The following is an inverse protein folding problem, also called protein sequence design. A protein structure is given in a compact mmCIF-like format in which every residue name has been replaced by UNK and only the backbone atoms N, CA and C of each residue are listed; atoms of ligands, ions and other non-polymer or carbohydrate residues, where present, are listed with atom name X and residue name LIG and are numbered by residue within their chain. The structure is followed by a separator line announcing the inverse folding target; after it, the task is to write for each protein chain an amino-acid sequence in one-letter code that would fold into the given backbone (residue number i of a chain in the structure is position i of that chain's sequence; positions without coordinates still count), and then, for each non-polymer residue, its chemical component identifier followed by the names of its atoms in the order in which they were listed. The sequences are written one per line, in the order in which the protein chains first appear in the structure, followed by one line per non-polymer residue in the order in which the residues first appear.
data_IF_536044881122
#
_entry.id   IF_536044881122
#
_cell.length_a   1.000
_cell.length_b   1.000
_cell.length_c   1.000
_cell.angle_alpha   90.00
_cell.angle_beta   90.00
_cell.angle_gamma   90.00
#
_symmetry.space_group_name_H-M   'P 1'
#
loop_
_entity.id
_entity.type
_entity.pdbx_description
1 polymer ?
#
# COMPACT_ATOMS: atom_id res chain seq x y z
N UNK A 1 12.38 -12.63 -9.28
CA UNK A 1 10.59 -12.77 -8.60
C UNK A 1 10.17 -13.52 -9.02
N UNK A 2 9.58 -14.64 -9.42
CA UNK A 2 8.55 -15.49 -9.33
C UNK A 2 7.54 -14.88 -9.59
N UNK A 3 6.42 -14.43 -10.41
CA UNK A 3 4.93 -14.07 -10.20
C UNK A 3 4.13 -15.17 -9.33
N UNK A 4 4.56 -17.21 -9.73
CA UNK A 4 3.68 -17.54 -8.93
C UNK A 4 4.24 -17.22 -7.32
N UNK A 5 5.48 -17.00 -6.95
CA UNK A 5 5.58 -16.61 -5.63
C UNK A 5 4.87 -15.58 -4.65
N UNK A 6 4.30 -14.57 -5.82
CA UNK A 6 4.06 -13.44 -5.23
C UNK A 6 2.59 -13.47 -5.28
N UNK A 7 1.73 -14.59 -5.94
CA UNK A 7 0.33 -15.45 -6.36
C UNK A 7 0.61 -16.18 -4.90
N UNK A 8 1.73 -16.93 -4.69
CA UNK A 8 1.31 -17.99 -3.18
C UNK A 8 1.14 -17.16 -1.82
N UNK A 9 1.93 -15.81 -2.11
CA UNK A 9 1.69 -15.08 -0.86
C UNK A 9 0.45 -14.34 -0.66
N UNK A 10 -0.22 -13.62 -1.81
CA UNK A 10 -1.72 -13.42 -1.63
C UNK A 10 -2.77 -14.54 -1.91
N UNK A 11 -2.50 -15.12 -2.20
CA UNK A 11 -3.64 -16.52 -1.89
C UNK A 11 -3.71 -17.28 -0.40
N UNK A 12 -2.37 -17.48 -0.05
CA UNK A 12 -1.99 -17.45 1.32
C UNK A 12 -2.71 -16.75 2.35
N UNK A 13 -2.40 -15.49 2.21
CA UNK A 13 -3.26 -14.53 2.67
C UNK A 13 -4.73 -14.61 2.91
N UNK A 14 -5.58 -14.65 2.11
CA UNK A 14 -6.40 -14.91 1.63
C UNK A 14 -7.26 -15.81 2.11
N UNK A 15 -6.79 -17.29 1.87
CA UNK A 15 -7.24 -18.41 2.51
C UNK A 15 -7.29 -17.82 4.15
N UNK A 16 -5.91 -17.55 4.46
CA UNK A 16 -6.52 -17.70 6.07
C UNK A 16 -6.82 -16.72 6.50
N UNK A 17 -6.84 -15.78 6.28
CA UNK A 17 -8.17 -14.51 6.66
C UNK A 17 -9.36 -14.82 6.41
N UNK A 18 -9.94 -15.99 5.86
CA UNK A 18 -11.17 -15.81 4.85
C UNK A 18 -11.76 -14.65 4.32
N UNK A 19 -10.79 -14.35 3.63
CA UNK A 19 -10.71 -12.96 2.36
C UNK A 19 -10.86 -12.89 1.27
N UNK A 20 -11.95 -12.84 0.62
CA UNK A 20 -11.65 -13.23 -0.80
C UNK A 20 -10.99 -12.06 -1.76
N UNK A 21 -9.72 -12.57 -2.49
CA UNK A 21 -9.20 -11.52 -3.44
C UNK A 21 -9.47 -11.57 -4.38
N UNK A 22 -9.65 -10.76 -5.21
CA UNK A 22 -10.15 -9.96 -6.57
C UNK A 22 -8.25 -10.17 -7.48
N UNK A 23 -7.92 -10.86 -8.60
CA UNK A 23 -7.04 -11.27 -9.32
C UNK A 23 -7.48 -10.20 -10.31
N UNK A 24 -6.77 -9.35 -10.78
CA UNK A 24 -7.26 -8.68 -12.31
C UNK A 24 -5.85 -8.70 -12.70
N UNK A 25 -5.89 -8.99 -14.49
CA UNK A 25 -4.52 -9.25 -15.36
C UNK A 25 -5.48 -8.80 -16.48
N UNK A 26 -4.46 -7.40 -16.51
CA UNK A 26 -4.31 -6.86 -17.51
C UNK A 26 -2.80 -6.04 -17.83
N UNK A 27 -2.36 -5.12 -18.55
CA UNK A 27 -0.78 -4.88 -18.33
C UNK A 27 -0.41 -4.91 -16.77
N UNK A 28 -1.36 -5.17 -16.20
CA UNK A 28 -0.70 -4.97 -14.50
C UNK A 28 -1.15 -6.40 -14.06
N UNK A 29 -0.26 -6.98 -13.07
CA UNK A 29 -1.17 -8.07 -12.30
C UNK A 29 -1.39 -7.05 -11.27
N UNK A 30 -2.74 -7.50 -10.70
CA UNK A 30 -3.58 -6.79 -9.14
C UNK A 30 -4.23 -7.36 -8.33
N UNK A 31 -3.61 -7.47 -7.02
CA UNK A 31 -4.32 -8.58 -6.12
C UNK A 31 -5.21 -7.43 -5.51
N UNK A 32 -6.48 -7.38 -5.13
CA UNK A 32 -7.30 -6.67 -4.14
C UNK A 32 -8.16 -7.52 -3.05
N UNK A 33 -8.18 -6.96 -1.84
CA UNK A 33 -8.68 -7.40 -1.12
C UNK A 33 -9.72 -6.12 -0.35
N UNK A 34 -10.61 -6.81 0.03
CA UNK A 34 -11.74 -5.60 0.91
C UNK A 34 -11.89 -6.39 1.95
N UNK A 35 -11.86 -5.05 3.35
CA UNK A 35 -12.23 -5.68 4.52
C UNK A 35 -12.98 -4.31 5.20
N UNK A 36 -14.50 -4.55 5.66
CA UNK A 36 -14.76 -3.33 5.89
C UNK A 36 -14.83 -1.88 5.15
N UNK A 37 -14.37 -0.69 5.74
CA UNK A 37 -14.08 0.10 4.60
C UNK A 37 -13.17 0.61 4.59
N UNK A 38 -11.84 -0.44 4.41
CA UNK A 38 -10.79 -0.73 3.89
C UNK A 38 -10.42 -1.48 2.58
N UNK A 39 -9.66 -1.13 1.89
CA UNK A 39 -9.38 -1.52 0.67
C UNK A 39 -7.84 -1.74 0.31
N UNK A 40 -7.31 -3.00 0.28
CA UNK A 40 -5.78 -3.22 -0.08
C UNK A 40 -5.51 -4.01 -1.49
N UNK A 41 -4.44 -2.79 -2.43
CA UNK A 41 -4.52 -3.15 -3.80
C UNK A 41 -2.91 -3.47 -3.92
N UNK A 42 -2.60 -4.06 -4.11
CA UNK A 42 -1.31 -5.03 -4.88
C UNK A 42 -1.16 -4.96 -6.06
N UNK A 43 -0.26 -4.18 -6.98
CA UNK A 43 -0.39 -3.80 -7.91
C UNK A 43 1.20 -3.90 -8.78
N UNK A 44 1.50 -4.81 -10.05
CA UNK A 44 2.99 -4.55 -10.41
C UNK A 44 2.73 -4.76 -11.76
N UNK A 45 3.90 -4.51 -12.36
CA UNK A 45 3.96 -5.14 -13.73
C UNK A 45 5.21 -6.21 -13.76
N UNK A 46 4.98 -7.32 -13.61
CA UNK A 46 5.68 -8.82 -13.90
C UNK A 46 6.86 -8.53 -15.32
N UNK A 47 7.06 -7.58 -16.29
CA UNK A 47 8.51 -6.79 -16.81
C UNK A 47 9.30 -6.16 -15.86
N UNK A 48 8.63 -5.36 -14.66
CA UNK A 48 9.27 -4.25 -13.99
C UNK A 48 8.77 -4.51 -13.01
N UNK A 49 9.50 -5.29 -12.14
CA UNK A 49 9.39 -5.46 -10.52
C UNK A 49 9.56 -4.11 -9.55
N UNK A 50 10.28 -3.26 -10.09
CA UNK A 50 10.29 -1.71 -9.37
C UNK A 50 9.30 -0.72 -9.42
N UNK A 51 8.36 -0.95 -10.65
CA UNK A 51 6.98 -0.37 -10.45
C UNK A 51 6.03 -1.24 -9.38
N UNK A 52 6.45 -2.04 -8.99
CA UNK A 52 5.43 -2.60 -7.83
C UNK A 52 4.93 -1.88 -6.63
N UNK A 53 3.49 -1.36 -6.61
CA UNK A 53 2.73 -0.77 -5.45
C UNK A 53 1.68 -1.08 -4.55
N UNK A 54 2.25 -1.05 -3.30
CA UNK A 54 1.26 -1.22 -2.64
C UNK A 54 0.13 -0.09 -2.39
N UNK A 55 -0.88 -0.02 -2.43
CA UNK A 55 -2.11 0.52 -2.04
C UNK A 55 -2.99 0.01 -0.74
N UNK A 56 -3.29 0.90 0.30
CA UNK A 56 -3.64 1.04 1.33
C UNK A 56 -4.90 2.60 1.35
N UNK A 57 -6.46 2.13 0.92
CA UNK A 57 -7.32 3.25 0.74
C UNK A 57 -8.64 2.88 1.31
N UNK A 58 -9.06 3.59 1.58
CA UNK A 58 -10.65 3.75 2.18
C UNK A 58 -11.40 3.39 0.56
N UNK A 59 -12.35 2.49 1.22
CA UNK A 59 -13.24 2.52 0.20
C UNK A 59 -14.30 3.80 -1.04
N UNK A 60 -14.14 4.53 -0.17
CA UNK A 60 -14.82 5.77 -0.64
C UNK A 60 -13.63 6.66 -0.83
N UNK A 61 -12.78 6.02 -0.94
CA UNK A 61 -11.36 7.40 -1.84
C UNK A 61 -11.95 7.66 -3.08
N UNK A 62 -11.89 8.72 -3.25
CA UNK A 62 -12.20 9.24 -4.78
C UNK A 62 -10.34 9.66 -5.34
N UNK A 63 -9.66 9.30 -6.31
CA UNK A 63 -8.34 9.78 -6.53
C UNK A 63 -8.57 11.39 -7.12
N UNK A 64 -9.77 11.02 -8.47
CA UNK A 64 -10.25 12.65 -9.17
C UNK A 64 -10.17 13.64 -8.14
N UNK A 65 -10.56 13.72 -6.89
CA UNK A 65 -10.92 14.64 -5.83
C UNK A 65 -9.89 14.82 -4.53
N UNK A 66 -8.89 14.44 -4.72
CA UNK A 66 -7.45 14.49 -4.31
C UNK A 66 -7.44 16.44 -3.65
N UNK A 67 -7.42 16.32 -2.54
CA UNK A 67 -7.02 18.02 -1.81
C UNK A 67 -5.63 18.13 -1.34
N UNK A 68 -5.07 16.76 -0.50
CA UNK A 68 -4.30 16.62 0.12
C UNK A 68 -2.89 16.04 -0.23
N UNK A 69 -1.48 15.82 -0.64
CA UNK A 69 -0.72 14.95 -0.57
C UNK A 69 -0.08 15.39 -0.09
N UNK A 70 1.36 14.11 0.81
CA UNK A 70 2.20 13.92 1.18
C UNK A 70 2.85 12.85 0.45
N UNK A 71 4.25 13.45 -0.34
CA UNK A 71 5.01 12.52 -0.77
C UNK A 71 6.37 12.71 -0.31
N UNK A 72 7.26 11.29 -0.43
CA UNK A 72 8.18 11.13 -0.06
C UNK A 72 9.18 9.99 -0.89
N UNK A 73 10.12 10.52 -2.03
CA UNK A 73 10.72 10.00 -2.54
C UNK A 73 12.51 10.13 -2.84
N UNK A 74 12.69 8.73 -2.42
CA UNK A 74 14.33 8.58 -2.28
C UNK A 74 14.75 9.44 -3.36
N UNK A 75 15.76 10.25 -3.18
CA UNK A 75 16.65 11.28 -4.05
C UNK A 75 17.46 10.14 -5.00
N UNK A 76 17.03 9.71 -6.79
CA UNK A 76 17.92 9.10 -7.06
C UNK A 76 18.63 9.69 -8.02
N UNK A 77 19.85 9.49 -7.70
CA UNK A 77 21.31 10.63 -8.90
C UNK A 77 20.24 10.56 -10.10
N UNK A 78 21.00 11.90 -10.82
CA UNK A 78 20.41 11.85 -11.87
C UNK A 78 19.26 12.73 -12.74
N UNK A 79 18.36 12.45 -11.49
CA UNK A 79 17.01 12.36 -12.12
C UNK A 79 16.58 13.82 -11.24
N UNK A 80 16.19 15.16 -11.87
CA UNK A 80 15.59 16.51 -11.13
C UNK A 80 14.40 15.62 -10.68
N UNK A 81 13.77 16.09 -9.58
CA UNK A 81 12.31 15.56 -9.07
C UNK A 81 11.53 17.19 -9.03
N UNK A 82 11.02 17.60 -9.41
CA UNK A 82 9.72 18.76 -9.48
C UNK A 82 9.75 18.54 -7.79
N UNK A 83 10.10 19.48 -6.73
CA UNK A 83 9.57 19.46 -5.35
C UNK A 83 7.86 20.14 -5.41
N UNK A 84 7.27 19.00 -5.36
CA UNK A 84 5.71 19.37 -4.75
C UNK A 84 6.02 19.64 -3.01
N UNK A 85 5.85 21.08 -3.07
CA UNK A 85 5.91 21.59 -1.59
C UNK A 85 5.34 20.76 -0.53
N UNK A 86 6.72 20.93 0.23
CA UNK A 86 7.15 20.66 1.62
C UNK A 86 6.33 21.19 2.89
N UNK A 87 5.40 22.08 2.06
CA UNK A 87 4.51 22.73 3.07
C UNK A 87 2.76 22.35 3.67
N UNK A 88 2.59 21.41 3.29
CA UNK A 88 1.36 20.90 4.10
C UNK A 88 1.53 19.62 5.08
N UNK A 89 1.45 20.60 6.08
CA UNK A 89 1.64 20.01 7.39
C UNK A 89 0.07 19.33 7.81
N UNK A 90 -0.02 18.05 6.94
CA UNK A 90 -0.69 17.29 7.26
C UNK A 90 -1.02 16.67 8.33
N UNK A 91 -2.09 16.83 9.49
CA UNK A 91 -1.86 15.89 10.91
C UNK A 91 -1.69 14.37 10.12
N UNK A 92 -0.53 13.66 10.45
CA UNK A 92 -0.41 12.62 9.90
C UNK A 92 0.17 11.95 10.98
N UNK A 93 0.02 10.64 11.94
CA UNK A 93 0.76 9.82 12.71
C UNK A 93 2.30 9.46 12.38
N UNK A 94 3.29 10.05 13.13
CA UNK A 94 4.68 10.04 12.90
C UNK A 94 4.99 9.22 12.91
N UNK A 95 4.55 7.58 13.33
CA UNK A 95 5.04 6.73 13.35
C UNK A 95 4.63 5.84 11.93
N UNK A 96 4.03 6.31 10.72
CA UNK A 96 4.01 5.93 9.49
C UNK A 96 5.03 6.20 8.98
N UNK A 97 5.99 7.63 9.31
CA UNK A 97 6.80 8.13 8.67
C UNK A 97 8.02 7.07 8.48
N UNK A 98 7.45 6.12 9.67
CA UNK A 98 9.26 5.10 9.61
C UNK A 98 9.22 4.50 8.65
N UNK A 99 8.18 4.24 7.43
CA UNK A 99 7.93 3.31 6.21
C UNK A 99 8.95 3.88 5.48
N UNK A 100 9.20 5.52 5.05
CA UNK A 100 10.33 6.01 4.23
C UNK A 100 11.67 5.35 4.47
N UNK A 101 11.83 4.92 5.11
CA UNK A 101 13.61 4.17 5.58
C UNK A 101 13.25 2.94 4.58
N UNK A 102 12.36 2.93 4.14
CA UNK A 102 11.98 1.35 2.91
C UNK A 102 11.56 1.67 1.96
N UNK A 103 10.48 2.29 1.92
CA UNK A 103 9.70 2.58 0.57
C UNK A 103 9.95 4.17 0.33
N UNK A 104 9.32 4.75 -0.92
CA UNK A 104 8.83 5.90 -1.33
C UNK A 104 7.01 5.70 -0.72
N UNK A 105 6.80 6.95 -0.37
CA UNK A 105 5.86 7.02 0.69
C UNK A 105 4.94 7.58 -0.24
N UNK A 106 3.49 7.31 -0.23
CA UNK A 106 2.31 8.42 -1.06
C UNK A 106 1.39 8.21 -0.34
N UNK A 107 0.99 9.61 0.60
CA UNK A 107 -0.16 9.98 1.20
C UNK A 107 -1.11 11.14 0.36
N UNK A 108 -2.35 10.40 0.55
CA UNK A 108 -3.60 11.31 -0.05
C UNK A 108 -4.56 11.13 0.71
N UNK A 109 -5.31 12.32 0.66
CA UNK A 109 -6.89 12.59 1.46
C UNK A 109 -7.18 13.37 0.10
N UNK A 110 -8.62 12.96 -0.07
CA UNK A 110 -9.91 13.26 -0.73
C UNK A 110 -10.81 14.40 -0.01
N UNK A 111 -11.21 15.48 -1.00
CA UNK A 111 -12.05 16.20 -0.54
C UNK A 111 -13.48 15.96 0.63
N UNK A 112 -13.74 14.43 0.65
CA UNK A 112 -14.89 13.74 1.44
C UNK A 112 -13.95 13.39 2.36
N UNK A 113 -12.31 13.28 2.84
CA UNK A 113 -11.57 13.02 4.17
C UNK A 113 -11.40 11.58 4.21
N UNK A 114 -11.20 10.87 2.96
CA UNK A 114 -10.71 9.80 2.94
C UNK A 114 -9.65 9.60 2.61
N UNK A 115 -8.93 8.85 3.38
CA UNK A 115 -7.30 8.57 2.59
C UNK A 115 -6.72 7.41 1.83
N UNK A 116 -6.15 7.68 1.22
CA UNK A 116 -5.17 6.82 0.39
C UNK A 116 -4.08 6.56 0.45
N UNK A 117 -2.65 5.55 0.81
CA UNK A 117 -1.64 5.34 1.51
C UNK A 117 -0.76 4.87 0.12
N UNK A 118 0.60 4.81 -0.42
CA UNK A 118 1.05 4.17 -1.69
C UNK A 118 2.38 4.26 -0.82
N UNK A 119 2.58 2.82 -1.09
CA UNK A 119 4.26 2.34 -1.03
C UNK A 119 4.34 1.61 -1.99
N UNK A 120 6.17 2.32 -2.12
CA UNK A 120 6.75 1.79 -3.82
C UNK A 120 8.81 2.02 -3.90
N UNK A 121 9.18 0.99 -4.14
CA UNK A 121 8.26 -0.41 -4.47
C UNK A 121 8.30 -1.51 -3.66
N UNK A 122 7.15 -2.39 -3.38
CA UNK A 122 6.42 -2.64 -2.60
C UNK A 122 6.87 -4.50 -3.06
N UNK A 123 8.00 -5.21 -2.89
CA UNK A 123 8.44 -6.19 -3.67
C UNK A 123 8.54 -7.33 -2.16
N UNK A 124 7.24 -7.84 -1.58
CA UNK A 124 7.00 -9.04 -0.41
C UNK A 124 8.01 -10.05 -0.68
N UNK A 125 8.67 -10.57 0.27
CA UNK A 125 9.61 -11.91 0.43
C UNK A 125 9.00 -12.76 1.12
N UNK A 126 8.38 -12.73 2.11
CA UNK A 126 7.28 -13.56 2.68
C UNK A 126 5.95 -13.14 2.92
N UNK A 127 4.72 -13.88 3.59
CA UNK A 127 3.77 -13.45 4.22
C UNK A 127 3.86 -11.97 5.40
N UNK A 128 5.04 -12.24 5.89
CA UNK A 128 4.97 -11.41 7.07
C UNK A 128 5.25 -9.90 6.98
N UNK A 129 6.25 -9.81 5.94
CA UNK A 129 6.29 -8.97 5.50
C UNK A 129 4.98 -7.92 5.16
N UNK A 130 3.81 -8.65 4.15
CA UNK A 130 2.84 -8.15 4.02
C UNK A 130 1.91 -7.76 4.78
N UNK A 131 1.74 -8.63 6.00
CA UNK A 131 0.66 -8.76 7.16
C UNK A 131 1.43 -7.30 8.17
N UNK A 132 2.72 -7.32 8.46
CA UNK A 132 3.30 -6.37 9.32
C UNK A 132 3.00 -4.97 8.59
N UNK A 133 3.12 -4.84 7.11
CA UNK A 133 2.94 -3.75 6.79
C UNK A 133 1.56 -2.97 6.73
N UNK A 134 0.62 -4.00 6.37
CA UNK A 134 -0.45 -3.34 5.83
C UNK A 134 -1.40 -3.42 7.35
N UNK A 135 -1.07 -4.06 7.99
CA UNK A 135 -1.54 -4.00 9.57
C UNK A 135 -0.68 -3.05 10.31
N UNK A 136 0.41 -2.68 10.09
CA UNK A 136 1.20 -1.30 10.69
C UNK A 136 0.23 -0.03 9.92
N UNK A 137 -0.06 0.07 8.66
CA UNK A 137 -0.29 0.87 8.45
C UNK A 137 -2.17 1.05 8.60
N UNK A 138 -2.82 0.24 8.85
CA UNK A 138 -4.11 0.30 9.38
C UNK A 138 -4.08 0.34 10.65
N UNK A 139 -2.95 0.10 11.98
CA UNK A 139 -3.50 0.23 13.06
C UNK A 139 -2.98 1.76 12.94
N UNK A 140 -2.25 2.50 12.29
CA UNK A 140 -1.88 3.69 12.07
C UNK A 140 -2.87 4.55 12.13
N UNK A 141 -3.36 4.66 10.94
CA UNK A 141 -4.47 5.14 10.48
C UNK A 141 -5.93 5.28 11.04
N UNK A 142 -6.36 4.24 11.12
CA UNK A 142 -7.56 3.69 11.39
C UNK A 142 -7.76 2.51 12.90
N UNK A 143 -6.73 2.37 13.82
CA UNK A 143 -6.54 1.81 14.84
C UNK A 143 -7.34 0.57 15.19
N UNK A 144 -7.12 0.07 13.92
CA UNK A 144 -7.47 -1.71 13.52
C UNK A 144 -6.31 -2.28 12.97
N UNK A 145 -6.25 -3.79 12.62
CA UNK A 145 -5.95 -4.95 12.38
C UNK A 145 -6.36 -5.15 10.68
N UNK A 146 -6.12 -4.95 9.29
CA UNK A 146 -6.45 -5.86 8.20
C UNK A 146 -6.44 -7.28 8.39
N UNK A 147 -5.81 -8.03 8.78
CA UNK A 147 -5.34 -9.51 8.35
C UNK A 147 -4.92 -9.76 10.09
N UNK A 148 -5.81 -11.11 10.06
CA UNK A 148 -5.63 -11.40 11.64
C UNK A 148 -4.17 -11.70 12.08
N UNK A 149 -3.88 -11.54 13.28
CA UNK A 149 -2.54 -12.01 13.42
C UNK A 149 -2.05 -12.92 14.11
N UNK A 150 -3.60 -13.52 14.00
CA UNK A 150 -3.42 -15.54 14.60
C UNK A 150 -2.80 -16.37 13.53
N UNK A 151 -1.51 -16.29 13.06
CA UNK A 151 -0.95 -16.77 12.24
C UNK A 151 0.17 -17.52 13.57
N UNK A 152 -0.67 -18.67 14.24
CA UNK A 152 0.08 -19.89 15.09
C UNK A 152 0.38 -20.76 13.50
N UNK A 153 1.92 -21.49 14.00
CA UNK A 153 2.18 -22.47 12.56
C UNK A 153 1.62 -23.87 13.18
#
# INVERSE_FOLDING_TARGET
MDVRKIDNLWRFLSIKNNLPVKLELDHHVSYKFIRGNIQVTHQFNPKLWQSSMLHISEKLFQEKSVQHRYHHKKKQFGIHYDMTSTHVQIFFPRELLQLKNQYELDIQKDRHGNYQISLSPFVPKNIYQILDCVNFVCKEMWKKNFFSEGIRN
#
